data_IF_881242888010
#
_entry.id   IF_881242888010
#
_cell.length_a   1.000
_cell.length_b   1.000
_cell.length_c   1.000
_cell.angle_alpha   90.00
_cell.angle_beta   90.00
_cell.angle_gamma   90.00
#
_symmetry.space_group_name_H-M   'P 1'
#
loop_
_entity.id
_entity.type
_entity.pdbx_description
1 polymer ?
#
# COMPACT_ATOMS: atom_id res chain seq x y z
N UNK A 1 -23.36 -9.72 19.20
CA UNK A 1 -23.22 -9.97 20.72
C UNK A 1 -22.73 -11.23 21.14
N UNK A 2 -21.10 -11.52 20.84
CA UNK A 2 -20.68 -12.70 20.13
C UNK A 2 -19.84 -12.94 21.67
N UNK A 3 -19.91 -13.81 22.30
CA UNK A 3 -19.19 -13.97 24.13
C UNK A 3 -17.94 -14.34 23.80
N UNK A 4 -16.74 -13.94 24.37
CA UNK A 4 -15.62 -14.28 24.23
C UNK A 4 -15.43 -15.62 25.57
N UNK A 5 -15.09 -16.55 24.83
CA UNK A 5 -14.52 -17.69 26.10
C UNK A 5 -13.10 -17.51 26.63
N UNK A 6 -13.07 -17.17 28.23
CA UNK A 6 -12.04 -16.77 28.59
C UNK A 6 -11.02 -18.59 28.92
N UNK A 7 -9.60 -18.69 28.62
CA UNK A 7 -8.73 -19.72 28.99
C UNK A 7 -9.04 -19.92 30.54
N UNK A 8 -9.20 -21.38 31.07
CA UNK A 8 -8.90 -21.87 32.41
C UNK A 8 -7.69 -22.18 33.16
N UNK A 9 -7.23 -21.47 34.15
CA UNK A 9 -5.70 -22.01 34.65
C UNK A 9 -4.99 -22.88 34.94
N UNK A 10 -6.09 -24.53 35.36
CA UNK A 10 -5.90 -25.63 36.18
C UNK A 10 -4.87 -26.52 35.64
N UNK A 11 -4.08 -26.41 34.73
CA UNK A 11 -3.48 -27.99 34.39
C UNK A 11 -1.91 -27.74 34.81
N UNK A 12 -1.65 -28.59 35.65
CA UNK A 12 -0.79 -28.93 36.48
C UNK A 12 0.56 -29.40 35.22
N UNK A 13 1.66 -30.05 35.51
CA UNK A 13 2.70 -30.18 34.51
C UNK A 13 3.10 -31.82 34.94
N UNK A 14 3.33 -32.53 33.50
CA UNK A 14 3.69 -34.06 33.78
C UNK A 14 4.79 -34.12 33.68
N UNK A 15 5.66 -34.55 34.64
CA UNK A 15 7.19 -34.97 34.46
C UNK A 15 7.06 -36.43 33.03
N UNK A 16 8.09 -36.22 32.58
CA UNK A 16 8.57 -37.41 31.60
C UNK A 16 9.81 -37.42 31.30
N UNK A 17 10.60 -38.41 31.71
CA UNK A 17 11.95 -38.56 32.27
C UNK A 17 12.68 -38.15 30.74
N UNK A 18 14.23 -37.72 31.56
CA UNK A 18 15.33 -37.52 30.16
C UNK A 18 16.08 -39.02 30.84
N UNK A 19 15.87 -39.65 29.23
CA UNK A 19 16.77 -40.77 28.30
C UNK A 19 17.85 -39.52 27.80
N UNK A 20 18.82 -40.11 27.82
CA UNK A 20 20.62 -39.58 27.21
C UNK A 20 19.97 -39.34 25.40
N UNK A 21 21.12 -38.58 24.76
CA UNK A 21 21.05 -38.74 23.60
C UNK A 21 22.58 -38.25 23.78
N UNK A 22 23.57 -39.15 23.37
CA UNK A 22 25.05 -38.31 23.35
C UNK A 22 25.28 -37.08 22.09
N UNK A 23 26.33 -36.86 22.80
CA UNK A 23 26.78 -35.52 21.78
C UNK A 23 27.32 -35.83 20.42
N UNK A 24 26.81 -35.76 19.13
CA UNK A 24 27.29 -35.18 18.15
C UNK A 24 27.02 -34.08 17.48
N UNK A 25 28.17 -33.24 17.71
CA UNK A 25 28.36 -31.48 17.13
C UNK A 25 28.10 -31.74 15.87
N UNK A 26 26.85 -31.76 15.40
CA UNK A 26 26.74 -31.24 13.92
C UNK A 26 26.34 -29.60 14.28
N UNK A 27 27.32 -28.94 13.32
CA UNK A 27 27.33 -27.65 13.11
C UNK A 27 26.00 -27.26 12.47
N UNK A 28 24.87 -26.28 12.89
CA UNK A 28 23.99 -26.19 12.00
C UNK A 28 24.26 -25.85 10.44
N UNK A 29 23.35 -26.94 9.58
CA UNK A 29 23.48 -26.86 8.09
C UNK A 29 23.24 -25.30 8.16
N UNK A 30 23.67 -24.37 7.05
CA UNK A 30 24.12 -23.36 6.82
C UNK A 30 21.90 -23.33 5.96
N UNK A 31 21.84 -22.44 6.36
CA UNK A 31 20.17 -22.22 5.52
C UNK A 31 20.50 -21.84 4.05
N UNK A 32 19.46 -22.96 2.92
CA UNK A 32 20.21 -22.46 2.04
C UNK A 32 20.01 -21.25 1.30
N UNK A 33 20.12 -21.00 0.58
CA UNK A 33 20.54 -19.13 -0.09
C UNK A 33 19.26 -18.79 -0.22
N UNK A 34 17.77 -19.04 -0.51
CA UNK A 34 16.71 -18.86 -0.58
C UNK A 34 15.90 -18.57 0.50
N UNK A 35 16.51 -19.35 1.95
CA UNK A 35 16.04 -19.21 2.84
C UNK A 35 16.50 -17.75 3.61
N UNK A 36 18.12 -17.86 3.30
CA UNK A 36 18.82 -16.39 3.84
C UNK A 36 18.17 -15.16 3.06
N UNK A 37 18.04 -14.90 2.04
CA UNK A 37 17.41 -13.72 1.30
C UNK A 37 15.50 -13.82 1.70
N UNK A 38 14.86 -15.08 2.25
CA UNK A 38 13.62 -14.40 3.30
C UNK A 38 13.46 -13.66 4.21
N UNK A 39 14.64 -14.61 4.55
CA UNK A 39 14.30 -14.02 6.10
C UNK A 39 14.77 -12.53 6.09
N UNK A 40 16.23 -12.13 5.21
CA UNK A 40 16.75 -10.69 5.28
C UNK A 40 15.64 -9.67 4.82
N UNK A 41 14.88 -10.19 3.72
CA UNK A 41 13.61 -9.50 3.45
C UNK A 41 12.22 -9.52 4.70
N UNK A 42 12.41 -10.37 5.29
CA UNK A 42 11.36 -10.17 6.49
C UNK A 42 12.27 -9.45 7.54
N UNK A 43 13.30 -9.70 8.09
CA UNK A 43 13.87 -8.65 8.82
C UNK A 43 13.93 -6.92 8.29
N UNK A 44 14.29 -6.77 7.12
CA UNK A 44 13.93 -5.55 6.24
C UNK A 44 12.79 -5.33 5.90
N UNK A 45 11.79 -5.72 5.78
CA UNK A 45 10.28 -5.38 6.42
C UNK A 45 9.93 -4.91 7.88
N UNK A 46 10.59 -5.77 8.51
CA UNK A 46 10.24 -5.69 9.95
C UNK A 46 10.77 -4.12 10.65
N UNK A 47 11.74 -3.66 10.01
CA UNK A 47 12.43 -2.61 10.41
C UNK A 47 11.76 -1.20 9.49
N UNK A 48 11.20 -1.79 8.10
CA UNK A 48 9.93 -0.56 7.25
C UNK A 48 8.68 -1.34 7.32
N UNK A 49 8.39 -1.54 8.77
CA UNK A 49 6.55 -1.25 9.07
C UNK A 49 6.10 -0.53 9.33
N UNK A 50 6.50 0.79 9.29
CA UNK A 50 6.09 2.11 9.28
C UNK A 50 5.69 2.09 7.63
N UNK A 51 6.04 1.55 6.76
CA UNK A 51 5.56 2.12 5.32
C UNK A 51 3.68 1.40 5.00
N UNK A 52 3.44 0.04 6.40
CA UNK A 52 1.96 -0.19 5.91
C UNK A 52 1.05 1.26 6.07
N UNK A 53 0.05 0.86 5.48
CA UNK A 53 -1.43 1.52 5.66
C UNK A 53 -2.34 1.10 6.49
N UNK A 54 -2.25 2.22 7.12
CA UNK A 54 -3.32 1.76 8.63
C UNK A 54 -4.55 1.50 8.46
N UNK A 55 -4.90 0.34 9.74
CA UNK A 55 -6.31 0.07 9.07
C UNK A 55 -7.31 0.67 8.95
N UNK A 56 -7.79 1.88 9.71
CA UNK A 56 -8.43 2.71 9.53
C UNK A 56 -8.82 3.22 7.89
N UNK A 57 -7.34 3.36 7.50
CA UNK A 57 -7.43 3.86 5.68
C UNK A 57 -7.67 3.22 5.02
N UNK A 58 -7.41 1.70 5.27
CA UNK A 58 -7.57 0.57 4.64
C UNK A 58 -9.01 0.08 4.62
N UNK A 59 -9.54 0.30 5.70
CA UNK A 59 -11.10 0.61 6.29
C UNK A 59 -12.25 1.41 5.31
N UNK A 60 -11.30 2.70 5.41
CA UNK A 60 -12.26 3.87 4.80
C UNK A 60 -11.92 3.66 2.96
N UNK A 61 -10.74 3.13 2.35
CA UNK A 61 -10.80 2.33 0.79
C UNK A 61 -11.32 1.44 0.73
N UNK A 62 -11.71 0.66 1.24
CA UNK A 62 -12.69 -0.45 1.18
C UNK A 62 -13.90 0.21 1.17
N UNK A 63 -14.54 0.84 1.87
CA UNK A 63 -15.82 1.45 1.60
C UNK A 63 -15.93 2.49 0.19
N UNK A 64 -15.07 3.09 -0.14
CA UNK A 64 -15.09 4.26 -0.95
C UNK A 64 -14.90 3.13 -2.07
N UNK A 65 -14.42 2.02 -2.37
CA UNK A 65 -14.31 1.02 -3.74
C UNK A 65 -15.69 0.73 -3.60
N UNK A 66 -16.62 0.35 -2.60
CA UNK A 66 -17.72 -0.35 -2.30
C UNK A 66 -19.12 0.85 -2.86
N UNK A 67 -19.02 1.57 -2.48
CA UNK A 67 -19.77 3.04 -2.75
C UNK A 67 -20.04 3.58 -3.53
N UNK A 68 -18.62 3.32 -4.33
CA UNK A 68 -18.35 4.01 -5.46
C UNK A 68 -18.76 3.06 -6.60
N UNK A 69 -18.60 1.39 -6.39
CA UNK A 69 -19.00 0.16 -7.36
C UNK A 69 -17.23 -0.13 -7.89
N UNK A 70 -16.26 0.30 -7.53
CA UNK A 70 -15.43 0.00 -8.29
C UNK A 70 -15.23 -1.32 -8.61
N UNK A 71 -14.43 -1.51 -10.17
CA UNK A 71 -14.27 -2.71 -10.67
C UNK A 71 -12.60 -2.89 -11.18
N UNK A 72 -12.26 -1.85 -11.85
CA UNK A 72 -10.92 -1.58 -12.52
C UNK A 72 -9.86 -0.94 -11.82
N UNK A 73 -9.12 -1.46 -11.17
CA UNK A 73 -8.04 -0.28 -10.14
C UNK A 73 -7.10 -0.45 -10.49
N UNK A 74 -6.21 0.79 -10.23
CA UNK A 74 -4.25 0.76 -10.15
C UNK A 74 -4.26 1.25 -8.86
N UNK A 75 -3.09 0.47 -8.92
CA UNK A 75 -2.04 1.24 -7.01
C UNK A 75 -0.75 1.44 -8.20
N UNK A 76 -0.51 2.53 -7.29
CA UNK A 76 1.27 2.86 -7.52
C UNK A 76 1.74 2.95 -5.77
N UNK A 77 3.19 1.49 -5.99
CA UNK A 77 3.20 1.23 -4.76
C UNK A 77 2.26 0.27 -3.71
N UNK A 78 3.00 -0.61 -3.54
CA UNK A 78 2.15 -2.26 -3.14
C UNK A 78 3.11 -2.31 -1.77
N UNK A 79 4.89 -2.42 -2.09
CA UNK A 79 5.01 -2.63 -0.73
C UNK A 79 5.01 -4.04 -0.26
N UNK A 80 4.26 -4.60 0.13
CA UNK A 80 3.67 -6.03 1.12
C UNK A 80 2.40 -6.08 1.01
N UNK A 81 1.62 -5.31 0.09
CA UNK A 81 0.30 -5.57 -0.41
C UNK A 81 -0.67 -5.53 0.66
N UNK A 82 -0.68 -4.66 1.40
CA UNK A 82 -1.65 -4.56 2.60
C UNK A 82 -2.74 -3.66 1.49
N UNK A 83 -3.19 -2.93 1.28
CA UNK A 83 -3.55 -1.44 0.25
C UNK A 83 -3.94 -2.91 -0.62
N UNK A 84 -3.36 -3.35 -1.42
CA UNK A 84 -4.21 -4.27 -2.91
C UNK A 84 -4.89 -5.57 -2.14
N UNK A 85 -4.14 -5.95 -1.30
CA UNK A 85 -5.63 -7.22 -0.39
C UNK A 85 -7.19 -6.53 0.15
N UNK A 86 -6.78 -4.99 0.79
CA UNK A 86 -8.16 -4.56 1.07
C UNK A 86 -9.05 -4.05 0.19
N UNK A 87 -8.01 -3.70 -1.11
CA UNK A 87 -8.74 -3.32 -2.76
C UNK A 87 -9.52 -4.89 -3.18
N UNK A 88 -8.48 -5.61 -3.16
CA UNK A 88 -8.71 -7.39 -3.72
C UNK A 88 -10.33 -7.86 -2.78
N UNK A 89 -10.06 -7.33 -1.76
CA UNK A 89 -11.50 -7.70 -0.98
C UNK A 89 -12.56 -6.76 -1.08
N UNK A 90 -12.70 -5.94 -1.79
CA UNK A 90 -13.68 -4.80 -1.44
C UNK A 90 -14.39 -5.34 -3.25
N UNK A 91 -13.56 -4.98 -4.00
CA UNK A 91 -14.07 -5.16 -5.32
C UNK A 91 -14.69 -6.36 -5.90
N UNK A 92 -15.81 -6.34 -6.92
CA UNK A 92 -16.14 -7.62 -7.73
C UNK A 92 -15.00 -8.83 -7.91
N UNK A 93 -15.91 -10.22 -7.57
CA UNK A 93 -14.79 -11.31 -8.08
C UNK A 93 -14.56 -11.31 -9.41
N UNK A 94 -14.61 -10.81 -10.38
CA UNK A 94 -14.32 -10.65 -11.87
C UNK A 94 -13.86 -8.99 -11.97
N UNK A 95 -13.50 -8.19 -10.85
CA UNK A 95 -12.64 -6.91 -10.90
C UNK A 95 -10.84 -7.30 -10.79
N UNK A 96 -10.25 -6.49 -11.20
CA UNK A 96 -8.94 -6.19 -11.76
C UNK A 96 -8.60 -5.35 -10.89
N UNK A 97 -7.11 -5.57 -10.79
CA UNK A 97 -5.94 -4.49 -9.91
C UNK A 97 -4.76 -4.67 -10.44
N UNK A 98 -4.24 -3.49 -10.94
CA UNK A 98 -3.24 -3.59 -11.57
C UNK A 98 -2.15 -2.82 -11.05
N UNK A 99 -1.27 -3.78 -10.43
CA UNK A 99 -0.53 -3.14 -9.06
C UNK A 99 1.04 -3.06 -9.21
N UNK A 100 1.66 -1.79 -8.67
CA UNK A 100 3.29 -1.28 -9.74
C UNK A 100 3.79 -0.94 -8.18
N UNK A 101 4.59 -1.47 -8.35
CA UNK A 101 6.07 -1.28 -7.50
C UNK A 101 7.26 -1.84 -7.98
N UNK A 102 8.61 -1.39 -7.39
CA UNK A 102 9.77 -1.48 -8.33
C UNK A 102 10.46 -2.51 -7.49
N UNK A 103 9.95 -3.25 -6.20
CA UNK A 103 10.20 -4.74 -5.74
C UNK A 103 9.32 -5.46 -5.79
N UNK A 104 9.32 -6.91 -6.53
CA UNK A 104 8.83 -8.01 -6.29
C UNK A 104 8.98 -8.57 -4.92
N UNK A 105 10.06 -8.41 -4.53
CA UNK A 105 10.59 -9.03 -3.20
C UNK A 105 9.57 -8.94 -2.48
N UNK A 106 9.67 -7.67 -2.04
CA UNK A 106 8.30 -7.09 -0.84
C UNK A 106 7.21 -8.00 -0.87
N UNK A 107 6.47 -7.50 -2.20
CA UNK A 107 4.94 -8.30 -2.77
C UNK A 107 5.27 -9.56 -2.52
N UNK A 108 6.34 -10.34 -2.94
CA UNK A 108 6.02 -11.89 -2.99
C UNK A 108 6.06 -12.27 -0.78
N UNK A 109 6.31 -11.54 -0.01
CA UNK A 109 6.12 -11.71 1.13
C UNK A 109 4.63 -11.59 1.71
N UNK A 110 4.04 -10.78 1.29
CA UNK A 110 2.51 -10.55 1.39
C UNK A 110 1.54 -11.17 0.65
N UNK A 111 2.25 -11.78 -0.35
CA UNK A 111 1.31 -12.50 -1.37
C UNK A 111 0.90 -13.94 -1.01
N UNK A 112 1.60 -14.63 0.07
CA UNK A 112 0.53 -16.24 0.79
C UNK A 112 -0.52 -15.27 1.29
N UNK A 113 -0.57 -14.21 2.04
CA UNK A 113 -2.05 -13.75 2.37
C UNK A 113 -3.06 -13.52 1.65
N UNK A 114 -2.32 -13.12 0.71
CA UNK A 114 -3.34 -12.58 -0.28
C UNK A 114 -3.92 -14.08 -1.34
N UNK A 115 -2.89 -14.77 -1.64
CA UNK A 115 -3.62 -16.17 -2.45
C UNK A 115 -4.00 -16.78 -0.94
N UNK A 116 -4.23 -16.56 0.03
CA UNK A 116 -5.02 -17.47 1.73
C UNK A 116 -6.66 -17.15 1.39
N UNK A 117 -6.71 -15.35 1.06
CA UNK A 117 -7.77 -14.52 1.19
C UNK A 117 -8.67 -14.97 -0.18
N UNK A 118 -7.99 -15.54 -0.82
CA UNK A 118 -8.73 -16.19 -2.54
C UNK A 118 -8.80 -15.06 -3.21
N UNK A 119 -8.56 -13.85 -3.24
CA UNK A 119 -8.75 -13.11 -4.53
C UNK A 119 -6.96 -12.82 -5.07
N UNK A 120 -6.16 -13.06 -4.71
CA UNK A 120 -5.07 -13.17 -5.81
C UNK A 120 -5.05 -13.14 -7.45
N UNK A 121 -6.46 -13.76 -7.93
CA UNK A 121 -6.72 -13.79 -8.93
C UNK A 121 -6.88 -12.88 -10.01
N UNK A 122 -7.40 -11.66 -9.04
CA UNK A 122 -7.79 -10.23 -9.34
C UNK A 122 -6.72 -9.08 -9.19
N UNK A 123 -5.00 -9.68 -8.85
CA UNK A 123 -4.27 -8.76 -8.92
C UNK A 123 -2.78 -9.01 -10.05
N UNK A 124 -2.67 -8.03 -11.06
CA UNK A 124 -2.06 -8.28 -12.07
C UNK A 124 -0.64 -7.25 -11.57
N UNK A 125 0.51 -7.66 -11.11
CA UNK A 125 1.61 -7.23 -10.27
C UNK A 125 2.57 -6.78 -11.97
N UNK A 126 3.04 -5.40 -11.69
CA UNK A 126 3.80 -5.53 -12.71
C UNK A 126 5.41 -4.52 -11.79
N UNK A 127 6.36 -5.47 -11.94
CA UNK A 127 7.39 -4.86 -11.33
C UNK A 127 8.20 -3.54 -12.19
N UNK A 128 8.58 -2.67 -11.73
CA UNK A 128 9.33 -1.42 -12.59
C UNK A 128 9.00 -0.12 -12.15
N UNK A 129 9.48 0.58 -12.38
CA UNK A 129 9.18 2.30 -12.28
C UNK A 129 7.92 2.87 -12.66
N UNK A 130 7.07 2.98 -12.09
CA UNK A 130 5.79 3.69 -12.30
C UNK A 130 5.26 3.98 -13.78
N UNK A 131 6.02 5.63 -13.57
CA UNK A 131 6.55 6.25 -14.08
C UNK A 131 6.32 5.30 -15.98
N UNK A 132 6.67 4.23 -15.99
CA UNK A 132 7.15 3.40 -17.12
C UNK A 132 6.19 2.75 -17.55
N UNK A 133 5.81 2.14 -16.07
CA UNK A 133 4.35 1.59 -16.54
C UNK A 133 2.83 1.98 -17.02
N UNK A 134 2.97 3.55 -16.08
CA UNK A 134 1.66 4.37 -16.78
C UNK A 134 2.33 4.81 -17.65
N UNK A 135 3.31 5.02 -18.71
CA UNK A 135 3.19 5.26 -19.80
C UNK A 135 3.17 4.10 -20.75
N UNK A 136 3.42 3.10 -20.77
CA UNK A 136 3.10 1.62 -21.11
C UNK A 136 1.39 1.47 -20.99
N UNK A 137 1.05 1.44 -19.96
CA UNK A 137 -0.63 1.60 -20.16
C UNK A 137 -1.56 2.67 -20.81
N UNK A 138 -0.72 3.91 -20.89
CA UNK A 138 -1.40 4.86 -21.92
C UNK A 138 -0.97 4.96 -23.27
N UNK A 139 -0.15 3.90 -23.86
CA UNK A 139 0.28 3.89 -24.95
C UNK A 139 -0.82 2.73 -25.96
N UNK A 140 -1.20 2.42 -25.36
CA UNK A 140 -2.71 1.52 -25.56
C UNK A 140 -3.50 2.72 -25.40
N UNK A 141 -4.63 2.87 -26.21
CA UNK A 141 -6.00 3.45 -26.72
C UNK A 141 -6.87 2.76 -25.47
N UNK A 142 -6.96 1.78 -25.50
CA UNK A 142 -8.51 0.97 -25.16
C UNK A 142 -8.37 1.33 -23.37
N UNK A 143 -6.59 2.14 -23.04
CA UNK A 143 -6.64 2.14 -21.41
C UNK A 143 -7.03 3.54 -21.07
N UNK A 144 -7.46 4.24 -22.39
CA UNK A 144 -8.19 5.98 -21.54
C UNK A 144 -9.27 5.62 -20.65
N UNK A 145 -9.13 6.24 -20.01
CA UNK A 145 -10.51 6.56 -19.10
C UNK A 145 -10.80 4.81 -18.81
N UNK A 146 -10.05 3.94 -18.82
CA UNK A 146 -10.46 2.15 -18.38
C UNK A 146 -10.29 2.07 -16.85
N UNK A 147 -9.95 3.02 -16.00
CA UNK A 147 -9.80 2.66 -14.32
C UNK A 147 -10.82 3.19 -13.59
N UNK A 148 -11.57 2.84 -12.66
CA UNK A 148 -12.89 3.49 -12.14
C UNK A 148 -11.90 4.15 -10.67
N UNK A 149 -10.38 3.32 -10.40
CA UNK A 149 -9.65 3.92 -9.04
C UNK A 149 -8.22 3.59 -9.16
N UNK A 150 -7.83 4.54 -8.90
CA UNK A 150 -6.23 5.00 -8.78
C UNK A 150 -5.82 5.13 -6.79
N UNK A 151 -5.13 4.68 -6.51
CA UNK A 151 -4.17 5.02 -5.42
C UNK A 151 -2.54 4.56 -5.66
N UNK A 152 -2.03 5.75 -5.01
CA UNK A 152 -0.87 6.23 -5.36
C UNK A 152 -0.20 6.31 -3.69
N UNK A 153 0.76 5.54 -3.05
CA UNK A 153 1.40 5.41 -2.50
C UNK A 153 3.26 5.40 -2.65
N UNK A 154 3.58 6.07 -3.53
CA UNK A 154 4.98 5.96 -3.98
C UNK A 154 5.62 7.13 -4.70
N UNK A 155 6.66 7.45 -4.22
CA UNK A 155 7.75 8.22 -4.88
C UNK A 155 7.09 9.54 -4.71
N UNK A 156 7.20 10.06 -3.79
CA UNK A 156 6.11 11.50 -3.60
C UNK A 156 6.82 12.33 -4.49
N UNK A 157 8.10 12.85 -4.78
CA UNK A 157 8.61 13.92 -5.91
C UNK A 157 7.74 13.66 -7.00
N UNK A 158 7.25 12.62 -7.50
CA UNK A 158 6.91 12.14 -8.44
C UNK A 158 5.31 11.78 -8.85
N UNK A 159 4.53 12.68 -7.89
CA UNK A 159 3.15 12.41 -7.66
C UNK A 159 2.44 13.36 -8.57
N UNK A 160 2.84 14.30 -9.52
CA UNK A 160 2.45 16.01 -10.12
C UNK A 160 2.40 14.48 -11.12
N UNK A 161 3.52 13.86 -11.63
CA UNK A 161 3.55 13.12 -13.16
C UNK A 161 2.89 12.20 -12.86
N UNK A 162 2.91 11.02 -11.84
CA UNK A 162 2.28 10.07 -11.83
C UNK A 162 0.34 10.88 -11.76
N UNK A 163 0.22 12.03 -11.45
CA UNK A 163 -1.37 12.44 -11.40
C UNK A 163 -1.95 13.13 -13.01
N UNK A 164 -0.30 13.46 -13.54
CA UNK A 164 -1.10 13.61 -14.90
C UNK A 164 -1.35 12.63 -16.14
N UNK A 165 -0.46 11.47 -15.43
CA UNK A 165 -0.94 10.21 -16.70
C UNK A 165 -2.19 9.63 -16.22
N UNK A 166 -2.25 9.39 -14.52
CA UNK A 166 -3.71 8.99 -14.13
C UNK A 166 -4.40 9.56 -14.19
N UNK A 167 -4.72 10.88 -14.23
CA UNK A 167 -6.13 11.23 -15.03
C UNK A 167 -6.79 11.11 -16.39
N UNK A 168 -5.54 10.96 -17.16
CA UNK A 168 -6.00 10.04 -18.37
C UNK A 168 -6.80 8.80 -18.21
N UNK A 169 -6.06 8.56 -17.47
CA UNK A 169 -6.25 6.23 -17.00
C UNK A 169 -7.34 6.18 -16.45
N UNK A 170 -7.66 6.81 -15.51
CA UNK A 170 -8.76 7.23 -14.62
C UNK A 170 -10.02 8.23 -15.62
N UNK A 171 -11.03 7.31 -15.58
CA UNK A 171 -12.52 7.43 -16.16
C UNK A 171 -13.12 9.13 -15.57
N UNK A 172 -13.62 9.43 -16.09
CA UNK A 172 -14.71 10.61 -15.00
C UNK A 172 -15.39 9.90 -14.35
N UNK A 173 -15.73 10.53 -12.82
CA UNK A 173 -16.27 10.32 -11.99
C UNK A 173 -15.60 8.93 -11.63
N UNK A 174 -14.36 9.03 -11.79
CA UNK A 174 -13.78 8.00 -10.96
C UNK A 174 -12.77 8.56 -9.63
N UNK A 175 -12.51 8.09 -9.19
CA UNK A 175 -11.34 8.56 -7.89
C UNK A 175 -9.15 8.65 -8.06
N UNK A 176 -8.83 9.33 -7.82
CA UNK A 176 -7.26 9.68 -7.69
C UNK A 176 -7.36 9.67 -6.13
N UNK A 177 -6.78 8.84 -5.64
CA UNK A 177 -6.66 8.97 -4.08
C UNK A 177 -5.20 8.52 -4.02
N UNK A 178 -4.09 10.03 -3.34
CA UNK A 178 -2.93 9.89 -3.09
C UNK A 178 -2.76 10.10 -1.44
N UNK A 179 -1.59 9.08 -1.04
CA UNK A 179 -1.46 8.94 0.32
C UNK A 179 -0.53 9.82 0.90
N UNK A 180 -0.10 10.00 2.04
CA UNK A 180 0.31 11.01 2.68
C UNK A 180 0.44 12.40 2.70
N UNK A 181 -0.66 12.83 1.85
CA UNK A 181 -0.60 14.47 1.99
C UNK A 181 -0.60 15.53 2.81
N UNK A 182 -0.26 15.28 3.89
CA UNK A 182 -0.36 16.10 5.20
C UNK A 182 1.16 15.97 5.66
N UNK A 183 1.52 14.96 5.09
CA UNK A 183 3.10 14.26 5.20
C UNK A 183 3.88 15.03 7.25
N UNK A 184 2.97 13.81 7.60
CA UNK A 184 2.78 14.46 9.48
C UNK A 184 2.78 15.70 10.06
N UNK A 185 1.69 16.55 8.76
CA UNK A 185 1.48 17.60 9.58
C UNK A 185 2.76 18.97 8.85
N UNK A 186 3.62 18.61 8.26
CA UNK A 186 4.99 18.88 8.00
C UNK A 186 4.83 20.38 6.68
N UNK A 187 3.74 20.36 5.99
CA UNK A 187 3.08 21.07 5.49
C UNK A 187 2.56 22.08 5.90
N UNK A 188 2.42 22.13 7.11
CA UNK A 188 1.99 23.67 7.68
C UNK A 188 2.78 24.34 8.56
N UNK A 189 3.71 23.82 8.88
CA UNK A 189 4.83 23.98 9.59
C UNK A 189 5.46 25.06 9.00
N UNK A 190 6.33 25.81 9.84
CA UNK A 190 6.91 27.60 9.24
C UNK A 190 8.27 27.11 8.70
N UNK A 191 8.90 27.45 7.54
CA UNK A 191 9.69 27.35 6.81
C UNK A 191 11.48 26.97 7.06
N UNK A 192 11.82 27.64 8.75
CA UNK A 192 12.79 27.40 9.60
C UNK A 192 12.68 25.95 10.79
N UNK A 193 11.23 25.54 9.88
CA UNK A 193 10.98 24.48 11.46
C UNK A 193 12.51 23.24 10.72
N UNK A 194 13.16 23.00 12.42
CA UNK A 194 13.89 21.68 12.43
C UNK A 194 13.72 20.47 11.69
N UNK A 195 13.88 20.36 10.62
CA UNK A 195 12.85 18.92 9.42
C UNK A 195 14.53 18.44 8.90
N UNK A 196 15.13 17.14 8.84
CA UNK A 196 15.86 16.71 7.91
C UNK A 196 15.81 17.04 6.22
N UNK A 197 17.00 17.36 5.61
CA UNK A 197 17.02 17.33 4.58
C UNK A 197 15.48 16.62 3.57
N UNK A 198 15.83 15.24 3.98
CA UNK A 198 15.22 14.52 3.08
C UNK A 198 13.22 14.88 3.40
N UNK A 199 13.32 15.08 4.46
CA UNK A 199 11.84 15.97 4.93
C UNK A 199 11.59 16.98 4.35
N UNK A 200 12.93 17.79 4.15
CA UNK A 200 12.38 19.22 3.42
C UNK A 200 11.77 18.91 1.85
N UNK A 201 13.04 17.84 1.41
CA UNK A 201 12.45 17.60 -0.10
C UNK A 201 11.10 17.42 -0.16
N UNK A 202 10.53 16.30 0.50
CA UNK A 202 9.31 15.46 0.36
C UNK A 202 8.63 16.48 0.85
N UNK A 203 8.18 17.49 1.95
CA UNK A 203 7.55 18.56 1.83
C UNK A 203 7.14 19.48 0.95
N UNK A 204 8.23 19.96 0.39
CA UNK A 204 7.91 20.92 -0.79
C UNK A 204 7.62 20.08 -1.99
N UNK A 205 7.97 19.00 -2.37
CA UNK A 205 7.12 17.84 -3.23
C UNK A 205 5.53 17.94 -2.78
N UNK A 206 4.73 17.73 -1.95
CA UNK A 206 3.45 17.70 -1.21
C UNK A 206 2.90 19.04 -1.09
N UNK A 207 4.10 20.60 -0.51
CA UNK A 207 3.31 21.70 -1.12
C UNK A 207 3.00 22.04 -2.70
N UNK A 208 3.82 21.40 -3.47
CA UNK A 208 3.74 21.88 -5.01
C UNK A 208 2.61 20.85 -5.28
N UNK A 209 2.59 20.06 -4.79
CA UNK A 209 1.28 18.77 -5.27
C UNK A 209 0.31 19.34 -5.23
N UNK A 210 -0.36 19.70 -3.62
CA UNK A 210 -1.46 20.18 -2.56
C UNK A 210 -1.81 21.20 -3.64
N UNK A 211 -0.70 22.27 -4.03
CA UNK A 211 -1.41 23.51 -4.78
C UNK A 211 -1.66 23.24 -6.32
N UNK A 212 -0.91 22.27 -6.96
CA UNK A 212 -1.41 21.50 -7.68
C UNK A 212 -2.97 21.26 -7.92
N UNK A 213 -3.01 20.24 -7.47
CA UNK A 213 -4.52 19.54 -7.37
C UNK A 213 -5.76 20.87 -6.39
N UNK A 214 -5.22 21.22 -5.80
CA UNK A 214 -6.51 22.05 -5.19
C UNK A 214 -6.67 23.19 -6.69
N UNK A 215 -5.90 23.67 -7.46
CA UNK A 215 -5.91 24.57 -8.92
C UNK A 215 -6.01 24.12 -10.28
N UNK A 216 -6.52 22.69 -9.84
CA UNK A 216 -6.58 21.39 -11.50
C UNK A 216 -8.03 21.42 -11.40
N UNK A 217 -8.48 22.02 -12.46
CA UNK A 217 -10.07 22.43 -12.77
C UNK A 217 -10.72 20.92 -13.37
N UNK A 218 -10.12 19.74 -13.47
CA UNK A 218 -10.52 18.53 -13.51
C UNK A 218 -10.28 17.47 -12.61
N UNK A 219 -10.58 18.24 -11.26
CA UNK A 219 -10.74 17.36 -10.18
C UNK A 219 -11.54 18.43 -9.20
N UNK A 220 -12.50 17.28 -8.41
CA UNK A 220 -12.88 17.60 -7.36
C UNK A 220 -12.07 17.39 -6.33
N UNK A 221 -11.22 18.71 -5.45
CA UNK A 221 -10.45 17.80 -4.42
C UNK A 221 -10.73 18.11 -2.75
N UNK A 222 -10.54 16.75 -2.29
CA UNK A 222 -11.00 16.62 -0.34
C UNK A 222 -9.97 16.10 -0.41
N UNK A 223 -8.97 16.50 0.62
CA UNK A 223 -8.28 16.49 1.45
C UNK A 223 -8.80 15.92 2.67
N UNK A 224 -8.44 14.57 3.68
CA UNK A 224 -9.04 14.16 4.51
C UNK A 224 -7.73 13.68 5.63
N UNK A 225 -8.18 13.56 6.77
CA UNK A 225 -7.07 13.78 7.87
C UNK A 225 -7.42 11.63 8.24
N UNK A 226 -7.22 11.26 7.77
CA UNK A 226 -7.17 9.59 7.93
C UNK A 226 -6.14 9.20 8.06
N UNK A 227 -5.77 8.04 9.00
CA UNK A 227 -4.60 7.40 9.85
C UNK A 227 -4.46 8.01 10.75
N UNK A 228 -5.28 8.70 11.69
CA UNK A 228 -4.80 9.87 12.60
C UNK A 228 -3.72 9.27 13.61
N UNK A 229 -3.64 7.99 13.80
CA UNK A 229 -2.72 6.82 14.80
C UNK A 229 -1.78 6.96 14.12
N UNK A 230 -0.78 7.69 12.70
CA UNK A 230 0.43 7.59 12.35
C UNK A 230 0.89 9.19 11.91
N UNK A 231 0.02 10.32 11.98
CA UNK A 231 -0.03 11.57 11.44
C UNK A 231 0.15 11.44 10.18
N UNK A 232 -0.20 10.58 8.88
CA UNK A 232 -0.40 10.71 8.14
C UNK A 232 -2.05 10.82 7.74
N UNK A 233 -2.18 11.41 6.40
CA UNK A 233 -3.36 12.00 5.56
C UNK A 233 -2.91 11.37 4.31
N UNK A 234 -4.37 10.77 3.85
CA UNK A 234 -5.02 10.66 2.62
C UNK A 234 -5.60 11.64 1.80
N UNK A 235 -5.36 12.14 0.71
CA UNK A 235 -6.09 13.18 -0.34
C UNK A 235 -6.64 12.26 -1.01
N UNK A 236 -8.26 12.41 -1.13
CA UNK A 236 -8.75 11.73 -2.18
C UNK A 236 -9.21 12.90 -3.13
N UNK A 237 -9.28 12.41 -4.39
CA UNK A 237 -9.64 13.34 -5.63
C UNK A 237 -10.57 12.88 -6.90
N UNK A 238 -11.55 13.49 -6.46
CA UNK A 238 -12.61 12.54 -7.50
C UNK A 238 -12.17 13.72 -9.03
N UNK A 239 -12.14 12.50 -9.85
CA UNK A 239 -12.12 13.39 -11.52
C UNK A 239 -13.63 14.24 -12.07
N UNK A 240 -13.81 15.09 -12.17
CA UNK A 240 -14.77 15.35 -12.88
C UNK A 240 -14.29 16.58 -14.31
N UNK A 241 -14.68 16.38 -15.51
CA UNK A 241 -14.16 17.35 -16.51
C UNK A 241 -14.34 18.59 -16.62
#
# INVERSE_FOLDING_TARGET
MMLLRTCDPSAAPVHAQHDGVPAGERAPARAPPHHRAAHLGVLRCFFSGFMLSPPDEEQLLSLLLKVMGARNTIEVGVFTGGSVLATALAIPDDGRIVAIDVSREYFDLGRPVIEKAGVAHKVDFREGPALSILADLLADEGNEGAFDFAFVDADKPNYVRHHEQLLRLVRVGGVLAYDNTLWGGSVALPDDAPLTEGDREIRAAFRAFNARVAADAWVEAVQLPVAASSKRAAGFYMCEQ
#
